data_IF_511566945083
#
_entry.id   IF_511566945083
#
_cell.length_a   1.000
_cell.length_b   1.000
_cell.length_c   1.000
_cell.angle_alpha   90.00
_cell.angle_beta   90.00
_cell.angle_gamma   90.00
#
_symmetry.space_group_name_H-M   'P 1'
#
loop_
_entity.id
_entity.type
_entity.pdbx_description
1 polymer ?
#
# COMPACT_ATOMS: atom_id res chain seq x y z
N UNK A 1 10.38 -12.46 -12.19
CA UNK A 1 11.02 -12.13 -10.94
C UNK A 1 10.54 -13.77 -10.37
N UNK A 2 11.06 -14.51 -9.73
CA UNK A 2 10.51 -16.03 -9.74
C UNK A 2 10.46 -16.10 -8.31
N UNK A 3 9.19 -16.71 -7.93
CA UNK A 3 8.77 -16.63 -6.32
C UNK A 3 7.97 -15.85 -5.83
N UNK A 4 7.47 -14.75 -6.41
CA UNK A 4 6.83 -13.77 -5.71
C UNK A 4 5.18 -13.98 -6.24
N UNK A 5 3.75 -14.33 -5.09
CA UNK A 5 2.45 -14.34 -5.57
C UNK A 5 2.21 -12.82 -5.49
N UNK A 6 2.37 -12.02 -5.62
CA UNK A 6 1.83 -10.25 -6.15
C UNK A 6 2.90 -9.49 -6.23
N UNK A 7 2.65 -8.22 -7.03
CA UNK A 7 3.08 -7.16 -6.77
C UNK A 7 2.43 -6.21 -6.78
N UNK A 8 3.26 -4.35 -6.23
CA UNK A 8 2.36 -3.41 -5.46
C UNK A 8 3.11 -2.42 -6.02
N UNK A 9 2.83 -1.40 -6.66
CA UNK A 9 3.31 -0.27 -6.47
C UNK A 9 3.53 0.69 -5.21
N UNK A 10 4.42 1.38 -4.88
CA UNK A 10 4.70 1.90 -3.56
C UNK A 10 5.89 2.79 -3.87
N UNK A 11 5.70 3.80 -2.83
CA UNK A 11 6.76 5.14 -3.12
C UNK A 11 7.13 4.94 -1.37
N UNK A 12 8.42 5.95 -1.41
CA UNK A 12 9.17 5.80 -0.10
C UNK A 12 8.33 7.01 0.62
N UNK A 13 8.08 6.61 1.48
CA UNK A 13 7.69 8.35 2.78
C UNK A 13 8.56 9.35 3.03
N UNK A 14 7.87 10.05 2.44
CA UNK A 14 8.83 11.63 2.56
C UNK A 14 8.76 11.92 4.05
N UNK A 15 7.76 11.81 5.19
CA UNK A 15 7.76 12.11 6.46
C UNK A 15 8.55 11.35 7.06
N UNK A 16 8.66 12.14 8.71
CA UNK A 16 9.21 11.24 9.42
C UNK A 16 7.70 10.58 10.31
N UNK A 17 8.39 8.55 10.30
CA UNK A 17 7.26 8.24 10.62
C UNK A 17 7.32 8.18 12.04
N UNK A 18 5.99 8.66 13.24
CA UNK A 18 5.84 8.57 14.43
C UNK A 18 4.90 7.10 14.83
N UNK A 19 5.00 6.29 16.07
CA UNK A 19 4.03 5.76 16.44
C UNK A 19 3.88 6.52 17.93
N UNK A 20 2.19 6.56 17.87
CA UNK A 20 1.16 7.66 18.67
C UNK A 20 0.67 6.43 19.57
N UNK A 21 0.48 7.04 20.58
CA UNK A 21 -0.60 6.00 21.76
C UNK A 21 -1.06 7.14 22.47
N UNK A 22 -2.67 7.28 22.35
CA UNK A 22 -3.63 8.00 22.99
C UNK A 22 -2.34 10.01 22.28
N UNK A 23 -2.30 10.00 21.62
CA UNK A 23 -2.21 11.42 21.18
C UNK A 23 -0.63 11.50 21.20
N UNK A 24 0.27 11.17 22.56
CA UNK A 24 1.48 11.35 22.54
C UNK A 24 2.64 10.00 21.53
N UNK A 25 3.66 10.91 21.08
CA UNK A 25 4.78 10.28 20.69
C UNK A 25 5.47 8.81 21.35
N UNK A 26 5.24 7.68 20.90
CA UNK A 26 5.74 6.88 21.79
C UNK A 26 7.48 6.34 20.80
N UNK A 27 7.19 6.57 19.92
CA UNK A 27 8.06 5.82 19.15
C UNK A 27 9.01 6.57 17.53
N UNK A 28 9.75 6.83 17.43
CA UNK A 28 10.20 7.86 15.74
C UNK A 28 10.82 5.92 14.47
N UNK A 29 9.69 5.95 14.19
CA UNK A 29 10.21 4.74 13.16
C UNK A 29 10.91 4.97 12.12
N UNK A 30 11.65 4.14 11.79
CA UNK A 30 12.71 4.56 10.89
C UNK A 30 12.26 4.18 9.74
N UNK A 31 12.38 4.59 8.57
CA UNK A 31 11.35 5.01 7.42
C UNK A 31 12.13 4.03 6.04
N UNK A 32 13.49 3.59 6.68
CA UNK A 32 14.66 3.25 5.15
C UNK A 32 13.90 2.01 4.59
N UNK A 33 12.95 1.28 5.48
CA UNK A 33 12.40 0.25 4.64
C UNK A 33 10.70 0.55 4.66
N UNK A 34 10.61 1.21 4.56
CA UNK A 34 8.82 1.75 4.72
C UNK A 34 8.53 2.35 3.39
N UNK A 35 7.31 1.72 3.03
CA UNK A 35 6.79 2.12 1.83
C UNK A 35 5.27 2.59 1.98
N UNK A 36 4.84 3.34 1.32
CA UNK A 36 3.45 3.73 1.06
C UNK A 36 2.72 3.13 -0.09
N UNK A 37 2.21 1.92 0.00
CA UNK A 37 1.40 0.92 -0.55
C UNK A 37 0.67 1.92 -1.93
N UNK A 38 0.34 1.20 -2.61
CA UNK A 38 -0.43 2.10 -3.58
C UNK A 38 -1.51 0.74 -4.92
N UNK A 39 -2.56 1.55 -5.77
CA UNK A 39 -2.95 0.29 -6.36
C UNK A 39 -2.81 0.89 -8.08
N UNK A 40 -3.09 0.77 -8.72
CA UNK A 40 -3.23 -1.18 -8.83
C UNK A 40 -2.13 -2.16 -8.56
N UNK A 41 -3.05 -2.96 -7.49
CA UNK A 41 -2.04 -4.02 -7.18
C UNK A 41 -2.72 -5.87 -8.11
N UNK A 42 -1.07 -6.18 -8.35
CA UNK A 42 -1.10 -6.96 -8.71
C UNK A 42 -0.58 -8.99 -8.65
N UNK A 43 -1.73 -9.96 -8.77
CA UNK A 43 -1.25 -11.29 -7.62
C UNK A 43 -1.58 -12.17 -9.00
N UNK A 44 -1.16 -13.08 -8.47
CA UNK A 44 -1.46 -14.77 -8.79
C UNK A 44 -2.62 -15.00 -8.35
N UNK A 45 -3.22 -15.39 -8.99
CA UNK A 45 -5.17 -15.52 -9.22
C UNK A 45 -4.86 -16.98 -8.20
N UNK A 46 -4.32 -17.96 -8.15
CA UNK A 46 -4.05 -19.05 -7.17
C UNK A 46 -4.02 -18.61 -5.87
N UNK A 47 -2.55 -17.90 -5.74
CA UNK A 47 -2.16 -17.41 -4.13
C UNK A 47 -3.45 -16.20 -3.71
N UNK A 48 -4.21 -15.50 -4.24
CA UNK A 48 -5.39 -14.40 -4.16
C UNK A 48 -6.49 -15.19 -3.35
N UNK A 49 -7.07 -16.27 -4.07
CA UNK A 49 -7.96 -16.59 -4.08
C UNK A 49 -7.55 -18.13 -2.34
N UNK A 50 -6.56 -18.39 -2.30
CA UNK A 50 -5.98 -19.37 -1.48
C UNK A 50 -5.95 -18.40 0.06
N UNK A 51 -5.96 -17.21 -0.29
CA UNK A 51 -5.65 -15.93 1.18
C UNK A 51 -7.22 -15.63 0.78
N UNK A 52 -8.07 -15.30 0.48
CA UNK A 52 -9.44 -15.21 0.78
C UNK A 52 -10.45 -15.91 1.18
N UNK A 53 -10.17 -17.34 1.32
CA UNK A 53 -10.13 -18.61 1.65
C UNK A 53 -10.16 -18.38 3.34
N UNK A 54 -9.67 -17.51 3.75
CA UNK A 54 -8.50 -17.67 5.74
C UNK A 54 -9.82 -15.98 6.48
N UNK A 55 -9.58 -16.28 7.30
CA UNK A 55 -10.07 -15.24 8.15
C UNK A 55 -9.46 -13.54 7.44
N UNK A 56 -10.46 -12.81 7.21
CA UNK A 56 -10.26 -11.23 6.80
C UNK A 56 -10.42 -10.17 7.57
N UNK A 57 -10.64 -10.91 8.38
CA UNK A 57 -10.37 -9.77 9.84
C UNK A 57 -8.94 -8.83 9.61
N UNK A 58 -9.07 -7.63 9.63
CA UNK A 58 -7.96 -6.50 9.54
C UNK A 58 -7.17 -6.43 8.80
N UNK A 59 -7.72 -7.17 7.33
CA UNK A 59 -7.14 -7.08 6.18
C UNK A 59 -6.92 -5.11 5.51
N UNK A 60 -6.47 -4.58 5.29
CA UNK A 60 -6.23 -3.53 5.14
C UNK A 60 -6.07 -3.13 2.87
N UNK A 61 -5.47 -4.24 2.39
CA UNK A 61 -5.79 -4.56 1.24
C UNK A 61 -5.37 -5.59 0.86
N UNK A 62 -5.49 -6.24 -0.77
CA UNK A 62 -5.15 -7.18 -1.27
C UNK A 62 -3.90 -8.30 -0.96
N UNK A 63 -2.60 -7.28 -0.89
CA UNK A 63 -1.26 -8.02 -0.34
C UNK A 63 -0.98 -8.13 0.72
N UNK A 64 -2.05 -7.54 2.06
CA UNK A 64 -2.18 -8.02 3.28
C UNK A 64 -3.04 -9.43 3.31
N UNK A 65 -3.58 -9.73 2.62
CA UNK A 65 -4.38 -11.05 2.94
C UNK A 65 -3.01 -12.12 2.12
N UNK A 66 -2.39 -11.92 1.05
CA UNK A 66 -1.80 -12.91 0.78
C UNK A 66 -0.62 -12.89 1.78
N UNK A 67 0.17 -11.87 2.11
CA UNK A 67 1.08 -11.80 3.39
C UNK A 67 1.17 -12.45 4.60
N UNK A 68 -0.60 -12.03 5.18
CA UNK A 68 -0.96 -13.42 5.97
C UNK A 68 -1.37 -14.93 5.88
N UNK A 69 -1.28 -15.53 4.56
CA UNK A 69 -1.63 -16.93 4.07
C UNK A 69 0.26 -17.25 3.29
N UNK A 70 0.87 -16.59 3.91
CA UNK A 70 2.39 -16.79 3.58
C UNK A 70 2.93 -16.59 2.58
N UNK A 71 2.12 -16.23 1.45
CA UNK A 71 2.69 -15.36 0.51
C UNK A 71 3.55 -14.85 0.37
N UNK A 72 4.74 -14.18 -0.85
CA UNK A 72 5.07 -13.37 -0.91
C UNK A 72 4.73 -12.05 -2.07
N UNK A 73 5.07 -10.92 -1.20
CA UNK A 73 4.84 -9.65 -2.54
C UNK A 73 5.38 -8.80 -2.39
N UNK A 74 5.69 -8.73 -3.97
CA UNK A 74 7.35 -7.58 -4.46
C UNK A 74 6.62 -6.13 -4.39
N UNK A 75 7.66 -4.97 -4.46
CA UNK A 75 7.74 -4.32 -4.86
C UNK A 75 7.85 -3.26 -6.05
N UNK A 76 7.29 -2.60 -6.46
CA UNK A 76 7.59 -1.78 -7.77
C UNK A 76 7.44 -0.22 -7.84
N UNK A 77 8.55 0.31 -8.38
CA UNK A 77 8.41 1.92 -8.66
C UNK A 77 6.94 2.31 -8.51
N UNK A 78 6.84 3.17 -7.57
CA UNK A 78 4.83 3.67 -7.34
C UNK A 78 5.16 5.20 -8.07
N UNK A 79 3.91 5.61 -8.55
CA UNK A 79 4.16 7.27 -8.74
C UNK A 79 3.04 7.98 -8.12
N UNK A 80 3.06 9.06 -8.19
CA UNK A 80 2.57 10.13 -7.10
C UNK A 80 1.31 10.56 -7.64
N UNK A 81 0.62 10.07 -8.87
CA UNK A 81 -0.11 10.48 -9.81
C UNK A 81 -1.29 9.49 -9.15
N UNK A 82 -0.80 8.15 -8.33
CA UNK A 82 -1.62 6.88 -8.29
C UNK A 82 -2.28 7.36 -6.72
N UNK A 83 -2.14 8.63 -6.53
CA UNK A 83 -2.83 8.79 -4.77
C UNK A 83 -4.23 8.58 -4.80
N UNK A 84 -4.56 8.18 -3.81
CA UNK A 84 -5.79 7.60 -3.26
C UNK A 84 -6.39 8.96 -3.13
N UNK A 85 -7.45 9.51 -3.60
CA UNK A 85 -8.43 10.30 -3.81
C UNK A 85 -9.50 9.70 -1.89
N UNK A 86 -8.88 10.61 -1.02
CA UNK A 86 -9.73 10.58 0.25
C UNK A 86 -10.35 11.68 1.20
N UNK A 87 -9.84 12.78 0.34
CA UNK A 87 -10.08 14.27 0.91
C UNK A 87 -10.78 15.31 -0.27
N UNK A 88 -11.12 16.24 -0.18
CA UNK A 88 -11.50 17.17 -1.08
C UNK A 88 -10.15 17.93 -1.49
N UNK A 89 -9.16 18.15 -0.80
CA UNK A 89 -7.83 18.69 -1.11
C UNK A 89 -7.46 17.87 -2.11
N UNK A 90 -7.26 15.96 -2.08
CA UNK A 90 -6.76 15.50 -3.15
C UNK A 90 -8.15 14.79 -4.37
N UNK A 91 -9.33 15.60 -4.41
CA UNK A 91 -9.86 15.79 -5.14
C UNK A 91 -9.60 16.76 -6.13
N UNK A 92 -9.71 17.82 -5.87
CA UNK A 92 -9.24 19.29 -6.46
C UNK A 92 -7.49 19.00 -7.16
N UNK A 93 -6.47 18.40 -6.24
CA UNK A 93 -5.56 17.78 -7.06
C UNK A 93 -5.49 17.00 -8.47
N UNK A 94 -6.43 16.12 -8.06
CA UNK A 94 -6.65 15.20 -9.05
C UNK A 94 -7.49 15.82 -10.30
N UNK A 95 -8.26 16.93 -10.01
CA UNK A 95 -8.94 17.53 -11.33
C UNK A 95 -7.97 18.37 -12.11
N UNK A 96 -7.04 18.69 -11.18
CA UNK A 96 -5.90 20.25 -11.87
C UNK A 96 -4.83 19.09 -12.48
N UNK A 97 -4.76 17.49 -12.15
CA UNK A 97 -3.63 17.14 -12.85
C UNK A 97 -4.60 16.38 -14.62
N UNK A 98 -5.84 16.21 -13.83
CA UNK A 98 -6.08 15.91 -15.39
C UNK A 98 -6.75 16.50 -16.60
N UNK A 99 -6.66 18.49 -16.01
CA UNK A 99 -7.02 19.77 -16.66
C UNK A 99 -5.94 20.13 -17.29
N UNK A 100 -4.57 19.53 -17.02
CA UNK A 100 -3.49 19.65 -17.88
C UNK A 100 -2.53 18.76 -18.53
N UNK A 101 -3.32 17.89 -19.26
CA UNK A 101 -2.91 16.53 -19.71
C UNK A 101 -3.43 16.85 -21.27
#
# INVERSE_FOLDING_TARGET
AEGFDGVVPALAIPDTVKRVENGVVVETVSREDLVGAQTPQAFLAPALRRAFGRDLSEATDCASLIERAGGRVAVVEGDPRLLKVTTPADLALVEALLASS
#
